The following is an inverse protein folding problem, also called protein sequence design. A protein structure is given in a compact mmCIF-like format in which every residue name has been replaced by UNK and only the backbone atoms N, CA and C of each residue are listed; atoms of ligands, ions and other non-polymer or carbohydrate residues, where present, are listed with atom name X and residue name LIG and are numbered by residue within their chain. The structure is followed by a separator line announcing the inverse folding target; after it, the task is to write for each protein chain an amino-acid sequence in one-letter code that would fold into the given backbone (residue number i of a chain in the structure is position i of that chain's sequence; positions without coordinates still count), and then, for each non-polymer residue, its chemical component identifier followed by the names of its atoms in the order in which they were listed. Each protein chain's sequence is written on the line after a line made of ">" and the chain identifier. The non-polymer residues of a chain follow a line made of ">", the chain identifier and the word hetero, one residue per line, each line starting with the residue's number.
data_IF_284376905637
#
_entry.id   IF_284376905637
#
_cell.length_a   1.000
_cell.length_b   1.000
_cell.length_c   1.000
_cell.angle_alpha   90.00
_cell.angle_beta   90.00
_cell.angle_gamma   90.00
#
_symmetry.space_group_name_H-M   'P 1'
#
loop_
_entity.id
_entity.type
_entity.pdbx_description
1 polymer ?
#
# COMPACT_ATOMS: atom_id res chain seq x y z
N UNK A 1 -2.94 19.10 18.06
CA UNK A 1 -2.63 20.12 17.57
C UNK A 1 -3.75 21.30 18.03
N UNK A 2 -2.97 22.61 17.66
CA UNK A 2 -3.94 23.54 17.97
C UNK A 2 -3.89 24.82 16.68
N UNK A 3 -5.10 25.24 16.18
CA UNK A 3 -5.37 26.10 15.09
C UNK A 3 -5.73 27.50 15.73
N UNK A 4 -5.93 28.65 15.50
CA UNK A 4 -5.92 29.79 15.63
C UNK A 4 -6.59 30.34 14.42
N UNK A 5 -7.88 30.80 13.73
CA UNK A 5 -8.26 31.81 12.63
C UNK A 5 -9.46 32.41 12.94
N UNK A 6 -9.47 33.69 12.60
CA UNK A 6 -10.22 34.75 13.50
C UNK A 6 -11.05 34.72 14.35
N UNK A 7 -10.05 34.46 15.43
CA UNK A 7 -10.75 34.55 17.17
C UNK A 7 -11.03 33.63 17.45
N UNK A 8 -10.83 32.35 16.68
CA UNK A 8 -11.51 31.09 16.84
C UNK A 8 -10.13 30.23 16.97
N UNK A 9 -10.17 29.65 18.36
CA UNK A 9 -9.19 28.14 18.63
C UNK A 9 -9.58 26.80 18.73
N UNK A 10 -9.28 25.71 18.09
CA UNK A 10 -9.34 24.91 17.49
C UNK A 10 -8.51 23.87 18.17
N UNK A 11 -8.73 23.15 18.93
CA UNK A 11 -8.16 22.20 19.94
C UNK A 11 -8.44 20.56 19.28
N UNK A 12 -7.58 20.11 19.00
CA UNK A 12 -7.86 18.97 18.34
C UNK A 12 -7.01 18.00 18.36
N UNK A 13 -7.40 16.62 19.29
CA UNK A 13 -6.16 15.05 19.37
C UNK A 13 -6.11 14.56 18.30
N UNK A 14 -5.16 13.98 18.19
CA UNK A 14 -4.47 13.05 17.17
C UNK A 14 -4.22 11.63 17.77
N UNK A 15 -5.44 10.59 17.19
CA UNK A 15 -5.45 9.42 18.16
C UNK A 15 -4.61 8.62 17.21
N UNK A 16 -3.92 8.72 16.17
CA UNK A 16 -3.09 7.73 15.19
C UNK A 16 -1.50 7.78 15.61
N UNK A 17 -0.82 9.34 16.00
CA UNK A 17 0.28 9.53 16.33
C UNK A 17 1.15 9.60 14.78
N UNK A 18 1.09 8.65 14.22
CA UNK A 18 2.40 8.44 13.26
C UNK A 18 1.17 8.83 12.34
N UNK A 19 1.70 9.59 10.80
CA UNK A 19 0.69 9.29 9.87
C UNK A 19 -0.07 7.94 9.35
N UNK A 20 -0.82 7.76 9.14
CA UNK A 20 -1.76 6.70 8.42
C UNK A 20 -0.77 6.01 7.22
N UNK A 21 -0.55 7.01 6.09
CA UNK A 21 0.19 6.40 4.93
C UNK A 21 1.42 5.45 5.34
N UNK A 22 2.17 5.82 6.67
CA UNK A 22 2.65 4.81 7.31
C UNK A 22 2.45 3.72 7.97
N UNK A 23 2.12 2.66 7.45
CA UNK A 23 1.57 1.02 7.02
C UNK A 23 2.28 0.39 8.13
N UNK A 24 3.85 0.49 8.16
CA UNK A 24 4.95 -0.56 8.72
C UNK A 24 5.27 -1.43 8.14
N UNK A 25 4.67 -1.94 7.04
CA UNK A 25 5.43 -3.09 6.16
C UNK A 25 6.44 -2.47 5.47
N UNK A 26 6.74 -1.30 5.24
CA UNK A 26 7.52 -0.70 4.23
C UNK A 26 9.08 -0.83 5.15
N UNK A 27 9.82 -1.75 4.80
CA UNK A 27 11.20 -2.02 5.57
C UNK A 27 12.21 -0.92 4.52
N UNK A 28 11.75 -0.63 3.48
CA UNK A 28 13.11 -0.11 2.50
C UNK A 28 12.11 0.27 1.24
N UNK A 29 12.60 1.47 0.60
CA UNK A 29 11.94 2.30 -0.27
C UNK A 29 13.07 2.80 -1.52
N UNK A 30 12.79 2.52 -2.98
CA UNK A 30 13.63 3.68 -3.82
C UNK A 30 12.75 4.89 -3.80
N UNK A 31 13.77 5.93 -4.51
CA UNK A 31 13.74 7.10 -4.35
C UNK A 31 12.29 7.61 -4.99
N UNK A 32 11.45 8.46 -3.51
CA UNK A 32 10.78 8.88 -3.78
C UNK A 32 9.55 8.00 -3.76
N UNK A 33 9.31 7.12 -3.69
CA UNK A 33 8.20 6.40 -3.32
C UNK A 33 7.28 6.37 -3.03
N UNK A 34 5.48 5.84 -3.92
CA UNK A 34 4.27 6.43 -4.14
C UNK A 34 3.49 6.53 -2.64
N UNK A 35 3.09 6.98 -2.06
CA UNK A 35 2.47 7.31 -0.73
C UNK A 35 1.61 5.84 -0.59
N UNK A 36 1.10 5.34 0.20
CA UNK A 36 0.56 4.81 0.63
C UNK A 36 -1.22 4.70 0.59
N UNK A 37 -2.00 5.67 1.27
CA UNK A 37 -2.90 6.18 0.78
C UNK A 37 -3.54 6.28 -0.13
N UNK A 38 -2.37 7.34 -1.16
CA UNK A 38 -2.52 7.95 -2.50
C UNK A 38 -3.03 6.16 -3.48
N UNK A 39 -1.77 5.23 -3.20
CA UNK A 39 -2.41 4.10 -4.13
C UNK A 39 -3.52 2.99 -3.56
N UNK A 40 -3.87 3.54 -2.52
CA UNK A 40 -5.26 2.71 -1.95
C UNK A 40 -6.20 3.37 -2.40
N UNK A 41 -5.98 5.06 -2.73
CA UNK A 41 -7.65 5.88 -3.22
C UNK A 41 -7.24 5.57 -4.77
N UNK A 42 -6.30 5.53 -5.35
CA UNK A 42 -5.77 4.86 -6.72
C UNK A 42 -7.14 3.91 -7.07
N UNK A 43 -6.76 2.59 -6.32
CA UNK A 43 -7.48 1.25 -6.08
C UNK A 43 -9.17 1.73 -6.24
N UNK A 44 -9.23 1.97 -5.29
CA UNK A 44 -10.56 2.24 -4.85
C UNK A 44 -11.54 2.62 -5.78
N UNK A 45 -10.71 3.92 -6.05
CA UNK A 45 -11.23 4.90 -6.97
C UNK A 45 -11.81 3.81 -8.44
N UNK A 46 -11.04 2.75 -8.84
CA UNK A 46 -11.14 1.88 -9.87
C UNK A 46 -12.71 0.84 -9.65
N UNK A 47 -12.87 0.99 -8.26
CA UNK A 47 -14.32 0.02 -7.87
C UNK A 47 -13.81 -1.25 -7.82
N UNK A 48 -12.25 -2.02 -8.04
CA UNK A 48 -12.00 -3.07 -8.07
C UNK A 48 -11.74 -3.20 -6.37
N UNK A 49 -11.88 -4.67 -6.42
CA UNK A 49 -11.90 -5.20 -5.26
C UNK A 49 -11.44 -6.58 -4.85
N UNK A 50 -10.80 -7.25 -6.30
CA UNK A 50 -10.13 -8.73 -6.32
C UNK A 50 -10.64 -9.65 -6.97
N UNK A 51 -11.41 -8.95 -7.49
CA UNK A 51 -12.49 -9.71 -8.82
C UNK A 51 -11.86 -10.50 -10.20
N UNK A 52 -10.60 -9.85 -10.39
CA UNK A 52 -9.79 -10.23 -11.77
C UNK A 52 -8.23 -9.89 -10.90
N UNK A 53 -7.87 -10.20 -11.97
CA UNK A 53 -6.00 -9.82 -11.82
C UNK A 53 -5.32 -8.48 -11.58
N UNK A 54 -4.52 -8.04 -10.98
CA UNK A 54 -4.04 -6.87 -11.27
C UNK A 54 -3.13 -6.63 -11.01
N UNK A 55 -2.37 -5.72 -12.18
CA UNK A 55 -1.23 -5.74 -12.85
C UNK A 55 -0.79 -3.93 -12.84
N UNK A 56 1.21 -4.16 -11.96
CA UNK A 56 1.07 -2.83 -11.95
C UNK A 56 2.66 -3.08 -13.02
N UNK A 57 3.02 -2.65 -14.15
CA UNK A 57 3.96 -3.01 -14.89
C UNK A 57 5.41 -2.40 -14.54
N UNK A 58 5.26 -1.13 -13.55
CA UNK A 58 6.17 -0.25 -13.33
C UNK A 58 5.98 0.31 -11.60
N UNK A 59 6.09 -1.38 -10.73
CA UNK A 59 5.75 -1.35 -9.25
C UNK A 59 6.82 -0.66 -8.51
N UNK A 60 7.58 -0.38 -8.80
CA UNK A 60 8.70 0.12 -8.03
C UNK A 60 9.24 -0.22 -6.30
N UNK A 61 8.82 -0.11 -5.51
CA UNK A 61 9.12 -0.53 -3.97
C UNK A 61 8.07 -1.36 -3.78
N UNK A 62 7.04 -2.07 -4.61
CA UNK A 62 5.52 -2.38 -4.36
C UNK A 62 4.61 -1.81 -3.84
N UNK A 63 4.14 -0.91 -3.45
CA UNK A 63 3.60 -0.04 -3.06
C UNK A 63 1.54 -0.20 -3.58
N UNK A 64 1.35 -0.13 -4.63
CA UNK A 64 0.29 -0.67 -5.57
C UNK A 64 0.12 -1.79 -5.26
N UNK A 65 0.96 -3.04 -5.26
CA UNK A 65 0.47 -4.40 -5.33
C UNK A 65 0.14 -4.46 -4.18
N UNK A 66 0.86 -3.75 -3.05
CA UNK A 66 0.40 -4.67 -1.46
C UNK A 66 -0.61 -4.22 -1.10
N UNK A 67 -1.08 -2.56 -1.61
CA UNK A 67 -2.28 -1.99 -0.96
C UNK A 67 -3.45 -2.27 -1.70
N UNK A 68 -3.19 -3.20 -2.90
CA UNK A 68 -3.93 -4.18 -3.85
C UNK A 68 -4.53 -5.04 -2.83
N UNK A 69 -3.18 -5.96 -2.47
CA UNK A 69 -4.04 -7.43 -1.90
C UNK A 69 -4.57 -6.85 -0.31
N UNK A 70 -4.00 -5.78 0.27
CA UNK A 70 -5.11 -6.16 1.19
C UNK A 70 -6.48 -5.23 1.20
N UNK A 71 -6.71 -4.52 -0.10
CA UNK A 71 -7.95 -4.40 -0.46
C UNK A 71 -8.98 -5.99 -1.14
N UNK A 72 -8.20 -6.16 -2.01
CA UNK A 72 -8.88 -7.69 -1.76
C UNK A 72 -8.71 -8.49 -0.61
N UNK A 73 -7.86 -9.26 0.06
CA UNK A 73 -8.39 -9.60 1.02
C UNK A 73 -9.16 -8.84 2.32
N UNK A 74 -9.29 -7.61 2.54
CA UNK A 74 -10.16 -6.79 3.03
C UNK A 74 -9.16 -6.66 4.65
N UNK A 75 -7.76 -7.02 4.53
CA UNK A 75 -7.18 -6.67 5.71
C UNK A 75 -6.86 -5.36 5.81
N UNK A 76 -6.94 -4.88 7.28
CA UNK A 76 -6.77 -3.33 7.79
C UNK A 76 -5.66 -3.26 7.56
N UNK A 77 -5.33 -1.93 7.24
CA UNK A 77 -3.89 -1.76 6.62
C UNK A 77 -3.76 -1.19 8.28
N UNK A 78 -4.07 -0.72 9.13
CA UNK A 78 -3.70 -0.48 10.42
C UNK A 78 -2.62 -2.02 11.21
N UNK A 79 -2.79 -3.29 10.84
CA UNK A 79 -2.13 -4.34 11.30
C UNK A 79 -0.63 -4.28 11.08
N UNK A 80 0.43 -3.37 10.54
CA UNK A 80 1.65 -3.30 10.35
C UNK A 80 1.84 -2.11 11.35
N UNK A 81 0.89 -1.56 12.00
CA UNK A 81 1.60 -0.35 13.14
C UNK A 81 1.56 -1.01 14.25
N UNK A 82 2.85 -0.55 14.60
CA UNK A 82 3.37 -0.72 16.22
C UNK A 82 2.83 -0.05 17.34
N UNK A 83 2.14 1.37 17.05
CA UNK A 83 1.24 1.48 17.95
C UNK A 83 0.89 2.68 17.40
N UNK A 84 -0.20 2.98 18.52
CA UNK A 84 -1.34 4.18 18.00
C UNK A 84 -1.27 5.31 19.28
N UNK A 85 -1.29 6.48 18.87
CA UNK A 85 -1.73 7.67 20.01
C UNK A 85 -2.71 7.36 21.30
N UNK A 86 -3.68 6.88 21.05
CA UNK A 86 -4.78 6.88 21.72
C UNK A 86 -4.57 5.34 22.86
N UNK A 87 -3.59 4.86 22.64
CA UNK A 87 -3.34 4.02 23.50
C UNK A 87 -2.57 4.09 24.46
N UNK A 88 -2.00 5.47 24.30
CA UNK A 88 -2.17 6.00 25.69
C UNK A 88 -2.79 7.26 26.62
N UNK A 89 -4.25 6.97 26.21
CA UNK A 89 -4.82 8.03 26.81
C UNK A 89 -5.24 7.31 27.79
N UNK A 90 -5.99 7.63 28.72
CA UNK A 90 -6.52 7.75 30.38
C UNK A 90 -7.36 6.63 30.25
N UNK A 91 -8.27 6.54 29.46
CA UNK A 91 -9.58 5.80 29.00
C UNK A 91 -9.75 4.80 28.04
N UNK A 92 -8.15 4.36 27.62
CA UNK A 92 -7.33 3.00 26.83
C UNK A 92 -8.33 2.11 27.27
N UNK A 93 -8.96 1.25 26.97
CA UNK A 93 -9.36 -0.03 27.12
C UNK A 93 -8.52 -1.11 26.19
N UNK A 94 -7.38 -1.37 26.55
CA UNK A 94 -6.25 -2.96 26.11
C UNK A 94 -7.47 -3.78 25.73
N UNK A 95 -8.70 -4.94 26.35
CA UNK A 95 -9.00 -5.94 26.10
C UNK A 95 -10.01 -5.64 24.98
N UNK A 96 -10.57 -4.27 24.86
CA UNK A 96 -11.55 -4.33 23.58
C UNK A 96 -10.80 -3.94 22.28
N UNK A 97 -9.48 -3.10 22.40
CA UNK A 97 -8.70 -3.14 20.94
C UNK A 97 -7.82 -4.14 21.02
N UNK A 98 -7.46 -5.33 21.72
CA UNK A 98 -7.24 -6.72 21.43
C UNK A 98 -8.23 -7.53 20.90
N UNK A 99 -9.63 -7.48 21.41
CA UNK A 99 -10.32 -8.23 20.57
C UNK A 99 -10.35 -7.53 19.25
N UNK A 100 -10.54 -6.39 18.86
CA UNK A 100 -11.03 -5.45 17.55
C UNK A 100 -9.76 -5.28 16.53
N UNK A 101 -8.40 -5.50 17.58
CA UNK A 101 -6.97 -5.09 16.38
C UNK A 101 -6.97 -7.21 15.90
N UNK A 102 -7.26 -7.74 16.93
CA UNK A 102 -6.78 -9.57 16.26
C UNK A 102 -7.89 -9.79 15.58
N UNK A 103 -9.01 -9.12 15.31
CA UNK A 103 -10.48 -9.83 14.55
C UNK A 103 -10.13 -9.63 13.28
N UNK A 104 -10.03 -10.68 12.62
CA UNK A 104 -9.90 -11.13 11.33
C UNK A 104 -11.27 -11.50 10.52
N UNK A 105 -11.90 -11.86 10.71
CA UNK A 105 -13.53 -12.25 11.02
C UNK A 105 -13.75 -12.00 9.43
N UNK A 106 -13.61 -10.85 9.22
CA UNK A 106 -13.79 -9.73 7.95
C UNK A 106 -12.74 -10.24 6.60
N UNK A 107 -11.92 -10.86 7.08
CA UNK A 107 -10.38 -11.08 6.00
C UNK A 107 -11.48 -12.34 4.79
N UNK A 108 -10.97 -11.70 4.01
CA UNK A 108 -11.63 -12.91 2.43
C UNK A 108 -10.44 -13.56 1.79
N UNK A 109 -10.81 -14.56 1.34
CA UNK A 109 -9.85 -14.98 0.43
C UNK A 109 -9.81 -14.39 -0.94
N UNK A 110 -8.72 -14.52 -1.63
CA UNK A 110 -8.16 -13.72 -2.67
C UNK A 110 -7.46 -14.34 -3.97
N UNK A 111 -8.31 -15.41 -4.52
CA UNK A 111 -7.84 -16.58 -5.61
C UNK A 111 -7.37 -15.77 -7.18
N UNK A 112 -7.13 -14.32 -7.46
CA UNK A 112 -6.59 -13.89 -7.96
C UNK A 112 -4.82 -13.62 -8.09
N UNK A 113 -4.60 -13.54 -8.74
CA UNK A 113 -2.91 -12.55 -8.34
C UNK A 113 -2.44 -11.21 -8.58
N UNK A 114 -1.53 -10.34 -8.22
CA UNK A 114 -1.52 -9.00 -8.17
C UNK A 114 0.03 -9.54 -9.03
N UNK A 115 0.66 -8.43 -10.25
CA UNK A 115 1.49 -8.58 -10.94
C UNK A 115 1.94 -7.28 -10.68
N UNK A 116 3.19 -7.34 -9.94
CA UNK A 116 4.31 -6.29 -10.01
C UNK A 116 5.54 -6.35 -11.09
N UNK A 117 5.96 -5.45 -11.60
CA UNK A 117 6.83 -5.55 -12.81
C UNK A 117 7.74 -4.07 -12.83
N UNK A 118 9.29 -4.21 -12.83
CA UNK A 118 10.06 -3.18 -12.64
C UNK A 118 11.16 -3.46 -13.44
N UNK A 119 11.83 -2.72 -13.92
CA UNK A 119 12.90 -3.20 -15.23
C UNK A 119 14.30 -3.18 -14.37
N UNK A 120 13.98 -2.16 -13.40
CA UNK A 120 15.07 -1.89 -11.96
C UNK A 120 15.07 -3.11 -10.79
N UNK A 121 16.53 -4.38 -10.97
CA UNK A 121 16.62 -5.52 -10.03
C UNK A 121 16.86 -4.82 -8.44
N UNK A 122 17.20 -3.60 -8.62
CA UNK A 122 17.14 -2.98 -6.75
C UNK A 122 15.65 -2.67 -6.32
N UNK A 123 14.85 -2.17 -6.94
CA UNK A 123 13.44 -1.82 -6.43
C UNK A 123 12.48 -3.20 -6.88
N UNK A 124 13.01 -4.42 -7.34
CA UNK A 124 12.32 -5.40 -7.23
C UNK A 124 12.35 -6.31 -6.12
N UNK A 125 14.13 -6.12 -5.88
CA UNK A 125 14.85 -6.33 -4.42
C UNK A 125 13.84 -6.09 -3.27
N UNK A 126 13.64 -4.61 -3.02
CA UNK A 126 13.20 -4.16 -2.17
C UNK A 126 11.23 -4.16 -2.46
N UNK A 127 10.63 -4.51 -3.71
CA UNK A 127 9.59 -4.86 -3.65
C UNK A 127 9.27 -6.21 -2.57
N UNK A 128 10.08 -7.26 -3.13
CA UNK A 128 10.08 -8.47 -2.49
C UNK A 128 10.33 -8.81 -1.08
N UNK A 129 11.14 -7.81 -0.16
CA UNK A 129 11.08 -7.34 1.07
C UNK A 129 9.61 -7.00 1.54
N UNK A 130 9.43 -5.86 0.97
CA UNK A 130 8.46 -4.99 1.34
C UNK A 130 7.19 -6.35 1.44
N UNK A 131 6.85 -7.13 0.39
CA UNK A 131 5.75 -8.12 0.17
C UNK A 131 5.92 -9.14 1.20
N UNK A 132 7.34 -9.34 1.74
CA UNK A 132 7.58 -10.23 2.97
C UNK A 132 7.10 -9.96 3.70
N UNK A 133 7.52 -8.80 3.93
CA UNK A 133 7.09 -7.93 5.53
C UNK A 133 5.53 -8.01 5.71
N UNK A 134 4.84 -7.58 4.86
CA UNK A 134 3.42 -7.16 4.65
C UNK A 134 2.57 -8.87 4.62
N UNK A 135 3.50 -9.86 4.46
CA UNK A 135 2.92 -10.80 4.71
C UNK A 135 2.03 -11.69 3.36
N UNK A 136 2.55 -11.01 2.27
CA UNK A 136 1.28 -11.36 1.09
C UNK A 136 2.31 -11.96 0.08
N UNK A 137 3.22 -12.94 0.32
CA UNK A 137 3.97 -13.31 -0.83
C UNK A 137 3.38 -14.75 -1.66
N UNK A 138 2.23 -14.81 -1.06
CA UNK A 138 0.73 -15.69 -1.99
C UNK A 138 0.03 -14.49 -3.26
N UNK A 139 -0.11 -13.83 -2.70
CA UNK A 139 -0.74 -12.93 -3.63
C UNK A 139 -0.01 -12.30 -4.66
N UNK A 140 1.35 -11.97 -4.28
CA UNK A 140 1.52 -11.06 -5.39
C UNK A 140 3.00 -11.76 -6.06
N UNK A 141 3.42 -11.63 -7.56
CA UNK A 141 4.23 -11.79 -7.95
C UNK A 141 5.00 -11.04 -8.72
N UNK A 142 6.00 -11.01 -8.53
CA UNK A 142 7.31 -10.03 -8.74
C UNK A 142 7.83 -10.37 -9.97
N UNK A 143 8.19 -9.53 -11.06
CA UNK A 143 9.21 -9.97 -11.78
C UNK A 143 9.95 -8.75 -12.30
N UNK A 144 11.30 -9.08 -12.70
CA UNK A 144 12.32 -8.00 -13.39
C UNK A 144 11.75 -8.04 -14.72
N UNK A 145 11.15 -7.09 -15.41
CA UNK A 145 10.39 -7.02 -16.88
C UNK A 145 10.56 -5.13 -16.85
N UNK A 146 11.04 -5.01 -18.22
CA UNK A 146 10.62 -4.08 -18.88
C UNK A 146 9.91 -3.40 -19.52
N UNK A 147 9.03 -2.32 -18.96
CA UNK A 147 7.20 -1.87 -19.53
C UNK A 147 7.20 -2.12 -21.24
N UNK A 148 8.40 -1.91 -21.80
CA UNK A 148 8.60 -2.29 -23.29
C UNK A 148 8.60 -4.06 -23.92
N UNK A 149 8.82 -4.58 -22.85
CA UNK A 149 8.28 -5.82 -22.96
C UNK A 149 6.77 -6.37 -22.36
N UNK A 150 6.08 -5.25 -21.90
CA UNK A 150 4.46 -5.98 -21.30
C UNK A 150 3.60 -6.55 -22.59
N UNK A 151 3.73 -7.56 -22.25
CA UNK A 151 1.89 -8.19 -22.98
C UNK A 151 0.76 -7.62 -22.41
N UNK A 152 -0.22 -7.71 -23.13
CA UNK A 152 -1.50 -7.33 -22.98
C UNK A 152 -2.00 -9.46 -22.10
N UNK A 153 -2.30 -9.04 -20.79
CA UNK A 153 -3.08 -10.26 -20.82
C UNK A 153 -3.97 -10.95 -21.32
N UNK A 154 -4.18 -12.09 -21.51
CA UNK A 154 -5.44 -12.85 -22.00
C UNK A 154 -6.46 -12.90 -21.39
N UNK A 155 -6.73 -12.97 -20.25
CA UNK A 155 -7.70 -12.69 -19.39
C UNK A 155 -7.79 -11.51 -18.75
N UNK A 156 -8.97 -11.49 -18.40
CA UNK A 156 -9.94 -10.03 -17.79
C UNK A 156 -8.18 -9.63 -16.63
N UNK A 157 -8.59 -8.57 -16.47
CA UNK A 157 -7.25 -8.03 -15.96
C UNK A 157 -7.61 -6.24 -15.59
N UNK A 158 -7.02 -5.28 -14.97
CA UNK A 158 -6.72 -4.20 -14.38
C UNK A 158 -5.26 -3.83 -14.29
N UNK A 159 -4.93 -2.77 -14.63
CA UNK A 159 -3.42 -2.13 -14.62
C UNK A 159 -3.75 -0.90 -14.07
N UNK A 160 -2.83 -0.86 -13.27
CA UNK A 160 -2.81 0.20 -12.05
C UNK A 160 -1.21 0.91 -11.92
N UNK A 161 -0.77 1.88 -12.44
CA UNK A 161 0.15 2.31 -12.32
C UNK A 161 0.91 3.52 -12.03
N UNK A 162 1.83 4.00 -11.32
CA UNK A 162 2.36 5.06 -11.45
C UNK A 162 3.73 5.13 -11.78
N UNK A 163 3.92 5.87 -13.30
CA UNK A 163 4.75 6.00 -14.48
C UNK A 163 5.96 6.89 -13.67
N UNK A 164 7.06 6.73 -14.34
CA UNK A 164 8.11 7.81 -13.57
C UNK A 164 7.31 8.94 -14.11
N UNK A 165 7.98 10.38 -14.06
CA UNK A 165 7.67 11.65 -14.91
C UNK A 165 8.53 12.90 -14.17
N UNK A 166 8.37 13.64 -14.74
CA UNK A 166 9.61 14.53 -15.11
C UNK A 166 11.18 14.49 -14.93
N UNK A 167 11.80 14.75 -14.33
CA UNK A 167 13.75 14.97 -13.91
C UNK A 167 13.86 13.27 -13.49
N UNK A 168 12.88 12.25 -13.83
CA UNK A 168 13.17 10.51 -13.52
C UNK A 168 13.06 10.26 -14.64
N UNK A 169 13.00 10.85 -15.79
CA UNK A 169 13.01 10.82 -16.85
C UNK A 169 14.42 11.14 -17.65
N UNK A 170 15.72 10.34 -17.75
CA UNK A 170 17.01 10.12 -18.25
C UNK A 170 16.23 9.77 -19.92
N UNK A 171 17.11 10.93 -20.40
CA UNK A 171 16.83 11.21 -21.97
C UNK A 171 17.22 9.39 -22.80
N UNK A 172 18.32 8.80 -21.70
CA UNK A 172 18.70 7.42 -21.92
C UNK A 172 17.30 5.68 -22.09
N UNK A 173 16.59 6.46 -21.04
CA UNK A 173 15.46 5.52 -20.69
C UNK A 173 14.62 5.26 -21.60
N UNK A 174 14.17 6.24 -22.69
CA UNK A 174 13.52 5.78 -23.98
C UNK A 174 14.03 5.41 -25.34
#
# INVERSE_FOLDING_TARGET
>A
SSDIAEDKCTLSLDSSGESLHRRGYRQEAVEAPLNEVLAAGMILMTGWKGECDLIDPMCGSGTIPIEAALIARNIAPGVFRKEFAFEKWNDFDQELFDRIYNDDSQEREFTHKIFGYDNNPKANEIATHNVKAAGLSKEIILKIQPFQQFEQPKEKSIIITNPPYGERISTNDL
#
